data_IF_155954106986
#
_entry.id   IF_155954106986
#
_cell.length_a   1.000
_cell.length_b   1.000
_cell.length_c   1.000
_cell.angle_alpha   90.00
_cell.angle_beta   90.00
_cell.angle_gamma   90.00
#
_symmetry.space_group_name_H-M   'P 1'
#
loop_
_entity.id
_entity.type
_entity.pdbx_description
1 polymer ?
#
# COMPACT_ATOMS: atom_id res chain seq x y z
N UNK A 1 0.77 10.37 -10.21
CA UNK A 1 1.51 9.44 -10.39
C UNK A 1 1.22 8.10 -8.86
N UNK A 2 -0.27 8.63 -8.25
CA UNK A 2 -0.20 7.16 -7.86
C UNK A 2 -0.99 5.86 -8.71
N UNK A 3 -1.65 6.35 -10.05
CA UNK A 3 -2.48 5.79 -10.95
C UNK A 3 -0.98 5.09 -11.97
N UNK A 4 0.06 6.10 -11.95
CA UNK A 4 1.12 5.64 -12.69
C UNK A 4 1.59 4.58 -12.09
N UNK A 5 1.62 4.33 -10.58
CA UNK A 5 2.85 3.57 -9.77
C UNK A 5 1.18 2.04 -9.33
N UNK A 6 0.29 2.38 -9.54
CA UNK A 6 -0.65 1.35 -9.40
C UNK A 6 -0.89 0.59 -10.55
N UNK A 7 -0.55 1.20 -11.75
CA UNK A 7 -1.01 0.57 -13.28
C UNK A 7 -3.17 0.77 -13.14
N UNK A 8 -3.18 -0.50 -13.26
CA UNK A 8 -4.34 -1.12 -13.64
C UNK A 8 -4.95 -1.84 -12.00
N UNK A 9 -3.98 -1.69 -11.26
CA UNK A 9 -4.15 -2.54 -10.30
C UNK A 9 -5.34 -2.78 -9.69
N UNK A 10 -5.84 -1.85 -9.16
CA UNK A 10 -7.48 -2.54 -8.52
C UNK A 10 -8.71 -2.58 -9.30
N UNK A 11 -8.43 -2.74 -10.82
CA UNK A 11 -8.97 -3.19 -11.95
C UNK A 11 -9.08 -4.64 -12.39
N UNK A 12 -7.46 -4.85 -12.29
CA UNK A 12 -6.59 -5.90 -12.98
C UNK A 12 -7.95 -7.23 -13.28
N UNK A 13 -7.87 -7.81 -11.39
CA UNK A 13 -9.03 -8.58 -10.90
C UNK A 13 -9.85 -9.16 -11.85
N UNK A 14 -10.49 -7.85 -11.64
CA UNK A 14 -12.24 -7.67 -12.85
C UNK A 14 -12.04 -7.59 -14.28
N UNK A 15 -11.00 -7.10 -14.49
CA UNK A 15 -10.63 -7.28 -16.21
C UNK A 15 -10.09 -8.56 -16.04
N UNK A 16 -9.47 -9.56 -15.74
CA UNK A 16 -9.37 -10.75 -15.92
C UNK A 16 -10.29 -11.58 -15.92
N UNK A 17 -10.75 -11.35 -14.85
CA UNK A 17 -12.21 -12.66 -14.90
C UNK A 17 -13.47 -12.41 -16.00
N UNK A 18 -13.59 -11.07 -16.10
CA UNK A 18 -14.28 -10.69 -17.65
C UNK A 18 -13.74 -11.54 -19.08
N UNK A 19 -12.29 -11.82 -18.80
CA UNK A 19 -11.65 -12.31 -20.23
C UNK A 19 -11.93 -14.29 -19.69
N UNK A 20 -12.41 -14.40 -18.47
CA UNK A 20 -12.87 -16.21 -18.75
C UNK A 20 -11.48 -16.32 -17.57
N UNK A 21 -10.61 -15.48 -17.04
CA UNK A 21 -9.94 -15.61 -15.94
C UNK A 21 -10.42 -16.36 -14.49
N UNK A 22 -9.74 -17.49 -14.02
CA UNK A 22 -10.31 -18.21 -12.80
C UNK A 22 -9.69 -17.15 -11.87
N UNK A 23 -9.97 -17.26 -10.68
CA UNK A 23 -9.48 -16.20 -9.65
C UNK A 23 -8.21 -17.00 -9.20
N UNK A 24 -7.63 -18.24 -9.00
CA UNK A 24 -6.91 -19.00 -8.88
C UNK A 24 -5.49 -18.44 -9.32
N UNK A 25 -5.29 -18.44 -10.59
CA UNK A 25 -4.51 -17.66 -11.83
C UNK A 25 -4.27 -16.27 -11.79
N UNK A 26 -5.49 -15.52 -11.82
CA UNK A 26 -5.47 -14.11 -11.10
C UNK A 26 -4.84 -13.94 -9.70
N UNK A 27 -4.98 -14.65 -8.72
CA UNK A 27 -4.24 -14.00 -7.00
C UNK A 27 -3.03 -14.55 -7.25
N UNK A 28 -2.79 -15.39 -8.41
CA UNK A 28 -0.86 -15.93 -8.65
C UNK A 28 -0.06 -15.27 -9.12
N UNK A 29 -0.68 -14.14 -10.67
CA UNK A 29 0.07 -13.12 -10.98
C UNK A 29 -0.45 -11.83 -10.17
N UNK A 30 -0.98 -11.61 -9.15
CA UNK A 30 -1.03 -10.34 -8.36
C UNK A 30 -0.01 -10.66 -7.53
N UNK A 31 0.18 -12.00 -7.06
CA UNK A 31 1.12 -12.02 -5.92
C UNK A 31 2.29 -11.83 -6.53
N UNK A 32 2.95 -12.59 -7.98
CA UNK A 32 4.13 -12.72 -8.68
C UNK A 32 4.38 -11.23 -8.67
N UNK A 33 3.71 -10.02 -9.52
CA UNK A 33 4.07 -9.24 -9.19
C UNK A 33 4.11 -7.92 -7.68
N UNK A 34 3.74 -8.49 -6.39
CA UNK A 34 3.71 -8.16 -5.55
C UNK A 34 4.85 -8.55 -4.59
N UNK A 35 5.33 -10.01 -4.79
CA UNK A 35 7.24 -10.50 -4.28
C UNK A 35 8.28 -9.33 -5.41
N UNK A 36 7.77 -9.59 -6.87
CA UNK A 36 8.93 -8.40 -7.52
C UNK A 36 8.83 -6.80 -7.03
N UNK A 37 7.92 -6.55 -6.45
CA UNK A 37 7.98 -4.76 -5.78
C UNK A 37 8.47 -5.38 -4.93
N UNK A 38 8.21 -5.71 -3.68
CA UNK A 38 9.41 -6.03 -2.80
C UNK A 38 10.39 -5.99 -2.59
N UNK A 39 10.81 -7.29 -3.14
CA UNK A 39 12.25 -7.52 -3.70
C UNK A 39 13.29 -6.77 -3.98
N UNK A 40 12.26 -5.77 -5.31
CA UNK A 40 12.97 -4.15 -5.86
C UNK A 40 12.83 -3.26 -5.00
N UNK A 41 12.11 -3.25 -3.86
CA UNK A 41 12.19 -1.85 -2.95
C UNK A 41 13.53 -1.24 -2.27
N UNK A 42 14.52 -2.00 -1.64
CA UNK A 42 15.73 -1.71 -1.21
C UNK A 42 16.93 -1.77 -2.44
N UNK A 43 17.07 -2.77 -3.59
CA UNK A 43 17.46 -1.88 -4.73
C UNK A 43 17.24 -0.85 -5.81
N UNK A 44 15.67 -0.70 -5.78
CA UNK A 44 15.85 0.63 -6.25
C UNK A 44 15.87 1.70 -5.25
N UNK A 45 15.58 1.87 -3.92
CA UNK A 45 15.69 2.85 -3.26
C UNK A 45 17.43 3.25 -3.35
N UNK A 46 18.70 2.00 -3.14
CA UNK A 46 20.06 2.15 -3.23
C UNK A 46 20.38 3.39 -4.92
N UNK A 47 19.51 2.36 -5.85
CA UNK A 47 19.66 3.15 -7.26
C UNK A 47 19.28 4.27 -7.65
N UNK A 48 18.12 4.96 -6.31
CA UNK A 48 17.60 5.90 -6.49
C UNK A 48 18.97 7.55 -5.96
N UNK A 49 18.92 6.75 -4.66
CA UNK A 49 20.45 7.38 -3.95
C UNK A 49 22.27 7.76 -4.38
N UNK A 50 22.17 6.74 -5.24
CA UNK A 50 23.09 6.58 -6.49
C UNK A 50 22.90 7.09 -7.78
N UNK A 51 21.91 8.00 -8.03
CA UNK A 51 21.84 8.96 -9.32
C UNK A 51 21.00 9.90 -9.38
N UNK A 52 21.70 11.01 -9.99
CA UNK A 52 21.76 12.54 -10.10
C UNK A 52 20.27 12.74 -10.80
N UNK A 53 20.07 11.41 -11.72
CA UNK A 53 18.77 11.50 -12.91
C UNK A 53 17.67 11.51 -12.87
N UNK A 54 17.01 11.84 -10.98
CA UNK A 54 16.26 11.11 -10.63
C UNK A 54 14.54 11.27 -11.14
N UNK A 55 14.62 12.41 -12.09
CA UNK A 55 13.74 12.89 -12.79
C UNK A 55 13.11 11.70 -14.07
N UNK A 56 14.67 11.45 -14.58
CA UNK A 56 14.58 10.50 -15.92
C UNK A 56 13.71 9.26 -15.21
N UNK A 57 14.45 8.81 -14.02
CA UNK A 57 13.64 7.28 -13.35
C UNK A 57 12.49 7.45 -13.39
N UNK A 58 11.94 8.35 -12.85
CA UNK A 58 10.52 8.66 -12.93
C UNK A 58 9.54 8.22 -14.39
N UNK A 59 10.56 9.32 -15.35
CA UNK A 59 9.79 8.46 -16.83
C UNK A 59 9.76 7.67 -16.93
N UNK A 60 10.72 7.09 -17.30
CA UNK A 60 11.19 5.40 -17.95
C UNK A 60 10.38 4.72 -17.02
N UNK A 61 10.34 5.04 -15.60
CA UNK A 61 9.72 3.91 -14.57
C UNK A 61 7.94 4.24 -15.55
N UNK A 62 7.57 5.45 -15.64
CA UNK A 62 6.32 5.55 -16.07
C UNK A 62 5.81 5.50 -16.87
N UNK A 63 6.78 5.24 -18.11
CA UNK A 63 6.71 4.50 -19.59
C UNK A 63 6.48 3.36 -19.44
N UNK A 64 7.64 2.37 -18.61
CA UNK A 64 7.71 1.06 -18.54
C UNK A 64 6.32 0.67 -17.83
N UNK A 65 5.73 1.27 -16.93
CA UNK A 65 4.07 0.98 -16.49
C UNK A 65 3.17 0.88 -17.15
N UNK A 66 3.40 1.92 -18.22
CA UNK A 66 1.96 2.32 -19.37
C UNK A 66 2.52 1.32 -20.07
N UNK A 67 3.32 1.21 -20.64
CA UNK A 67 3.53 0.42 -21.85
C UNK A 67 2.97 -1.59 -21.53
N UNK A 68 3.96 -1.94 -20.06
CA UNK A 68 3.51 -3.12 -19.23
C UNK A 68 2.13 -3.68 -19.34
N UNK A 69 1.24 -2.38 -19.22
CA UNK A 69 -0.31 -2.35 -18.87
C UNK A 69 -0.76 -2.31 -19.96
N UNK A 70 -0.17 -2.07 -21.15
CA UNK A 70 -1.09 -2.29 -22.46
C UNK A 70 -1.00 -3.51 -22.77
N UNK A 71 0.41 -4.33 -22.55
CA UNK A 71 0.52 -5.63 -23.13
C UNK A 71 -0.26 -6.23 -22.52
N UNK A 72 -1.28 -6.16 -21.84
CA UNK A 72 -2.87 -7.15 -21.37
C UNK A 72 -3.85 -6.55 -22.21
N UNK A 73 -4.00 -5.64 -22.73
CA UNK A 73 -4.77 -5.51 -24.50
C UNK A 73 -4.71 -6.43 -25.07
N UNK A 74 -3.30 -6.72 -25.40
CA UNK A 74 -2.69 -7.59 -26.35
C UNK A 74 -3.03 -9.14 -25.96
N UNK A 75 -2.53 -9.22 -25.19
CA UNK A 75 -2.50 -10.86 -24.97
C UNK A 75 -3.03 -11.19 -23.28
N UNK A 76 -3.53 -12.34 -23.31
CA UNK A 76 -4.19 -13.00 -22.09
C UNK A 76 -3.00 -14.27 -21.86
N UNK A 77 -2.64 -14.44 -22.25
CA UNK A 77 -1.64 -15.43 -22.34
C UNK A 77 -0.98 -15.27 -20.83
N UNK A 78 -0.68 -16.00 -20.14
CA UNK A 78 -0.36 -16.16 -18.49
C UNK A 78 1.24 -15.49 -18.22
N UNK A 79 2.10 -16.11 -18.94
CA UNK A 79 3.19 -15.46 -18.62
C UNK A 79 3.63 -14.00 -19.28
N UNK A 80 2.69 -13.80 -20.13
CA UNK A 80 2.06 -12.18 -20.48
C UNK A 80 1.70 -11.42 -19.41
N UNK A 81 0.91 -11.90 -18.97
CA UNK A 81 -0.13 -11.25 -17.50
C UNK A 81 1.26 -11.10 -16.41
N UNK A 82 1.79 -12.37 -16.27
CA UNK A 82 2.43 -12.62 -15.52
C UNK A 82 3.78 -11.12 -15.29
N UNK A 83 4.44 -11.72 -16.69
CA UNK A 83 5.71 -10.54 -17.11
C UNK A 83 5.04 -9.26 -16.83
N UNK A 84 3.86 -8.59 -17.07
CA UNK A 84 3.33 -7.34 -17.14
C UNK A 84 3.51 -6.90 -15.88
N UNK A 85 2.57 -7.68 -14.60
CA UNK A 85 2.63 -7.11 -13.09
C UNK A 85 4.26 -6.93 -12.62
N UNK A 86 4.63 -8.45 -13.42
CA UNK A 86 6.43 -8.10 -12.32
C UNK A 86 7.08 -6.54 -13.22
N UNK A 87 6.90 -6.76 -14.43
CA UNK A 87 7.37 -5.45 -14.95
C UNK A 87 7.06 -4.06 -14.34
N UNK A 88 5.79 -3.68 -14.20
CA UNK A 88 5.36 -2.78 -13.57
C UNK A 88 5.54 -2.78 -11.90
N UNK A 89 5.31 -3.67 -11.03
CA UNK A 89 5.81 -3.60 -9.68
C UNK A 89 7.43 -3.14 -9.64
N UNK A 90 8.14 -3.81 -10.32
CA UNK A 90 9.74 -3.39 -10.41
C UNK A 90 9.73 -1.82 -10.73
N UNK A 91 9.05 -1.69 -11.42
CA UNK A 91 9.20 -0.10 -12.31
C UNK A 91 8.48 1.04 -11.00
N UNK A 92 7.30 0.13 -10.77
CA UNK A 92 6.23 1.02 -9.62
C UNK A 92 7.50 1.09 -8.27
N UNK A 93 8.17 0.26 -7.73
CA UNK A 93 9.38 0.05 -6.95
C UNK A 93 9.97 1.45 -6.87
N UNK A 94 10.47 1.88 -7.89
CA UNK A 94 11.49 3.41 -8.16
C UNK A 94 10.86 4.71 -7.94
N UNK A 95 9.60 4.45 -8.16
CA UNK A 95 8.95 5.75 -8.20
C UNK A 95 8.87 6.50 -6.99
N UNK A 96 8.56 5.56 -5.73
CA UNK A 96 8.41 6.53 -4.19
C UNK A 96 9.60 7.11 -3.86
N UNK A 97 10.42 6.31 -3.70
CA UNK A 97 11.87 6.77 -3.31
C UNK A 97 12.54 7.99 -4.56
N UNK A 98 12.26 7.91 -5.76
CA UNK A 98 12.81 8.74 -6.60
C UNK A 98 11.83 10.47 -6.39
N UNK A 99 10.14 10.11 -6.31
CA UNK A 99 9.57 11.23 -5.97
C UNK A 99 10.07 11.77 -4.36
N UNK A 100 10.41 10.83 -3.37
CA UNK A 100 10.96 11.43 -2.17
C UNK A 100 12.07 12.08 -2.07
N UNK A 101 13.22 11.51 -2.78
CA UNK A 101 14.27 12.17 -3.50
C UNK A 101 14.46 13.51 -4.12
N UNK A 102 13.49 13.22 -4.94
CA UNK A 102 13.12 15.13 -6.00
C UNK A 102 12.72 16.24 -4.74
N UNK A 103 11.73 15.72 -3.72
CA UNK A 103 10.93 16.23 -2.47
C UNK A 103 12.14 16.78 -1.89
N UNK A 104 12.80 15.97 -1.11
CA UNK A 104 13.87 15.99 -0.23
C UNK A 104 15.14 17.14 -0.83
N UNK A 105 15.33 16.99 -2.31
CA UNK A 105 16.44 18.09 -3.27
C UNK A 105 15.86 19.13 -2.74
N UNK A 106 14.30 19.52 -3.07
CA UNK A 106 14.04 20.95 -3.87
C UNK A 106 13.43 21.29 -2.59
N UNK A 107 13.29 20.80 -1.35
CA UNK A 107 12.70 21.67 -0.12
C UNK A 107 13.58 21.18 1.42
N UNK A 108 14.55 20.38 1.10
CA UNK A 108 15.83 19.96 1.89
C UNK A 108 14.93 19.39 3.24
N UNK A 109 15.77 18.98 4.26
CA UNK A 109 15.20 18.19 5.19
C UNK A 109 14.12 19.32 6.50
N UNK A 110 14.72 20.56 6.32
CA UNK A 110 13.46 21.24 7.36
C UNK A 110 12.48 21.44 6.80
N UNK A 111 11.65 21.49 5.34
CA UNK A 111 10.56 21.58 4.62
C UNK A 111 10.22 20.19 4.11
N UNK A 112 10.94 18.81 3.91
CA UNK A 112 10.56 17.81 3.43
C UNK A 112 8.97 17.08 4.66
N UNK A 113 8.94 17.10 5.81
CA UNK A 113 7.72 16.91 5.93
C UNK A 113 6.66 17.20 5.77
N UNK A 114 6.75 18.54 5.95
CA UNK A 114 5.66 19.59 5.63
C UNK A 114 5.48 19.35 3.79
N UNK A 115 6.27 19.29 2.92
CA UNK A 115 5.68 19.00 1.49
C UNK A 115 5.27 17.70 1.39
N UNK A 116 6.11 16.37 1.76
CA UNK A 116 5.69 14.97 2.27
C UNK A 116 4.23 15.13 2.65
N UNK A 117 3.56 15.74 3.54
CA UNK A 117 2.45 15.90 3.89
C UNK A 117 1.60 16.29 2.61
N UNK A 118 1.91 17.31 2.07
CA UNK A 118 1.00 17.43 1.15
C UNK A 118 0.92 16.91 0.15
N UNK A 119 1.74 16.23 -0.74
CA UNK A 119 2.39 14.63 -1.21
C UNK A 119 1.58 13.79 -1.05
N UNK A 120 1.11 13.25 0.01
CA UNK A 120 0.38 12.35 0.24
C UNK A 120 -1.00 12.81 0.24
N UNK A 121 -1.48 13.80 0.71
CA UNK A 121 -2.85 14.35 0.30
C UNK A 121 -3.07 14.54 -1.04
N UNK A 122 -2.77 14.77 -2.19
CA UNK A 122 -2.73 15.00 -3.24
C UNK A 122 -2.29 13.57 -3.26
N UNK A 123 -2.19 12.78 -3.29
CA UNK A 123 -2.00 11.36 -3.98
C UNK A 123 -3.16 10.82 -3.54
N UNK A 124 -3.57 10.51 -2.17
CA UNK A 124 -4.93 10.24 -1.92
C UNK A 124 -5.97 10.41 -2.68
N UNK A 125 -5.82 12.13 -2.74
CA UNK A 125 -6.88 12.81 -3.67
C UNK A 125 -6.56 12.41 -5.33
N UNK A 126 -5.57 12.13 -5.91
CA UNK A 126 -5.60 11.31 -7.03
C UNK A 126 -6.17 10.31 -7.27
N UNK A 127 -5.83 9.24 -6.36
CA UNK A 127 -6.65 7.72 -6.20
C UNK A 127 -8.21 7.69 -6.13
N UNK A 128 -8.46 8.71 -5.50
CA UNK A 128 -10.01 8.85 -5.33
C UNK A 128 -10.81 9.64 -6.77
N UNK A 129 -10.13 10.47 -7.51
CA UNK A 129 -10.47 11.12 -8.67
C UNK A 129 -10.32 9.76 -9.75
N UNK A 130 -8.97 9.31 -9.98
CA UNK A 130 -8.69 8.63 -10.58
C UNK A 130 -9.49 7.27 -10.96
N UNK A 131 -9.67 7.11 -9.62
CA UNK A 131 -10.54 5.58 -9.57
C UNK A 131 -12.12 6.07 -9.85
N UNK A 132 -12.55 7.06 -9.71
CA UNK A 132 -13.68 7.52 -10.36
C UNK A 132 -13.94 7.95 -11.77
N UNK A 133 -13.29 8.78 -11.87
CA UNK A 133 -12.78 8.59 -13.62
C UNK A 133 -12.82 6.99 -14.73
N UNK A 134 -11.88 6.32 -13.89
CA UNK A 134 -12.00 4.54 -14.19
C UNK A 134 -13.05 4.34 -14.22
N UNK A 135 -13.77 4.06 -12.92
CA UNK A 135 -15.46 3.91 -13.33
C UNK A 135 -15.70 3.92 -14.31
N UNK A 136 -16.12 5.18 -14.42
CA UNK A 136 -17.10 6.24 -15.62
C UNK A 136 -16.55 5.66 -16.88
N UNK A 137 -15.19 6.00 -17.20
CA UNK A 137 -15.03 5.94 -18.57
C UNK A 137 -15.07 4.28 -18.87
N UNK A 138 -14.63 3.39 -17.78
CA UNK A 138 -15.04 2.06 -17.64
C UNK A 138 -16.78 1.36 -17.99
N UNK A 139 -17.44 2.23 -17.26
CA UNK A 139 -18.17 2.00 -17.44
C UNK A 139 -18.94 2.37 -18.40
N UNK A 140 -18.73 3.47 -19.28
CA UNK A 140 -18.79 4.08 -20.49
C UNK A 140 -18.95 3.69 -21.92
N UNK A 141 -17.41 3.46 -21.77
CA UNK A 141 -16.98 3.03 -23.42
C UNK A 141 -16.05 1.50 -23.08
N UNK A 142 -16.44 1.10 -21.94
CA UNK A 142 -15.73 -0.07 -21.28
C UNK A 142 -14.37 -0.21 -20.89
N UNK A 143 -14.31 -1.28 -20.11
CA UNK A 143 -12.72 -1.86 -19.72
C UNK A 143 -11.14 -1.04 -20.47
N UNK A 144 -10.86 -1.23 -21.39
CA UNK A 144 -10.00 -1.26 -22.06
C UNK A 144 -9.97 0.78 -21.85
N UNK A 145 -10.52 1.53 -21.89
CA UNK A 145 -10.70 3.08 -21.57
C UNK A 145 -9.64 3.43 -20.42
N UNK A 146 -9.99 2.48 -19.17
CA UNK A 146 -9.02 2.75 -18.21
C UNK A 146 -7.74 2.40 -18.22
N UNK A 147 -6.97 1.90 -19.10
CA UNK A 147 -5.46 1.55 -19.90
C UNK A 147 -5.39 3.11 -20.75
N UNK A 148 -6.13 3.79 -21.56
CA UNK A 148 -5.88 5.13 -22.10
C UNK A 148 -6.35 6.10 -20.83
N UNK A 149 -6.90 6.05 -20.07
CA UNK A 149 -6.75 6.95 -18.82
C UNK A 149 -5.34 6.93 -18.15
N UNK A 150 -5.22 5.63 -17.56
CA UNK A 150 -3.46 5.05 -17.32
C UNK A 150 -2.77 6.22 -18.05
N UNK A 151 -2.50 5.77 -19.17
CA UNK A 151 -1.60 6.36 -19.97
C UNK A 151 -1.33 7.79 -20.10
N UNK A 152 -2.87 8.56 -20.37
CA UNK A 152 -3.56 10.15 -19.69
C UNK A 152 -2.34 10.18 -18.70
N UNK A 153 -2.70 9.62 -17.29
CA UNK A 153 -2.24 10.68 -16.16
C UNK A 153 -0.68 10.29 -16.40
N UNK A 154 -0.19 8.88 -16.69
CA UNK A 154 1.36 8.98 -17.15
C UNK A 154 1.90 10.33 -17.62
N UNK A 155 1.15 10.31 -18.88
CA UNK A 155 1.63 11.44 -19.48
C UNK A 155 1.58 12.94 -18.87
N UNK A 156 0.81 13.10 -18.34
CA UNK A 156 0.60 14.49 -16.96
C UNK A 156 1.18 14.05 -15.85
N UNK A 157 1.54 13.18 -15.66
CA UNK A 157 2.80 12.93 -14.27
C UNK A 157 4.09 13.25 -15.20
N UNK A 158 4.48 12.76 -16.13
CA UNK A 158 5.89 12.50 -17.19
C UNK A 158 6.05 14.26 -17.06
N UNK A 159 5.02 15.05 -17.51
CA UNK A 159 5.36 16.60 -18.15
C UNK A 159 5.59 17.30 -16.72
N UNK A 160 4.46 16.90 -15.67
CA UNK A 160 4.58 18.12 -14.02
C UNK A 160 6.18 17.24 -14.09
N UNK A 161 6.81 16.15 -13.94
CA UNK A 161 8.17 16.13 -13.12
C UNK A 161 9.00 16.56 -13.95
N UNK A 162 9.07 16.72 -15.31
CA UNK A 162 10.03 17.54 -16.36
C UNK A 162 10.18 18.65 -16.01
N UNK A 163 8.75 19.22 -15.94
CA UNK A 163 9.00 21.16 -15.54
C UNK A 163 9.64 21.11 -14.13
N UNK A 164 9.95 20.26 -13.49
CA UNK A 164 10.80 20.83 -12.22
C UNK A 164 11.94 20.86 -13.15
N UNK A 165 12.81 21.97 -12.55
CA UNK A 165 13.98 22.86 -13.09
C UNK A 165 15.25 21.65 -12.66
N UNK A 166 16.26 21.30 -13.13
CA UNK A 166 17.07 20.24 -12.97
C UNK A 166 18.21 20.87 -11.57
N UNK A 167 18.07 22.14 -11.74
CA UNK A 167 18.61 23.49 -10.60
C UNK A 167 18.09 23.43 -10.22
N UNK A 168 16.91 23.49 -9.61
CA UNK A 168 16.28 22.87 -8.50
C UNK A 168 16.39 22.06 -7.28
N UNK A 169 17.33 20.85 -7.89
CA UNK A 169 17.25 19.68 -7.05
C UNK A 169 18.29 19.52 -6.15
N UNK A 170 18.64 19.65 -5.48
CA UNK A 170 19.91 19.62 -4.89
C UNK A 170 20.39 18.18 -4.50
N UNK A 171 21.28 17.91 -5.30
CA UNK A 171 21.48 16.39 -5.43
C UNK A 171 22.29 15.85 -3.98
N UNK A 172 22.86 16.93 -2.98
CA UNK A 172 23.63 16.13 -2.24
C UNK A 172 22.68 16.18 -0.83
N UNK A 173 21.40 17.36 -0.63
CA UNK A 173 20.23 17.06 0.34
C UNK A 173 18.93 15.74 -0.53
N UNK A 174 18.84 15.75 -1.79
CA UNK A 174 18.26 14.46 -1.99
C UNK A 174 18.69 13.28 -1.61
N UNK A 175 20.10 13.43 -0.72
CA UNK A 175 20.60 11.44 -0.62
C UNK A 175 20.51 12.08 0.75
N UNK A 176 20.76 12.77 1.43
CA UNK A 176 20.54 13.19 2.85
C UNK A 176 21.66 13.73 3.78
N UNK A 177 22.83 14.04 2.83
CA UNK A 177 24.02 14.79 3.05
C UNK A 177 24.13 16.45 3.45
N UNK A 178 23.15 16.68 4.52
CA UNK A 178 23.00 17.72 4.79
C UNK A 178 24.64 17.77 6.13
N UNK A 179 25.00 18.81 5.81
CA UNK A 179 26.32 18.84 7.07
C UNK A 179 25.93 19.31 8.21
N UNK A 180 24.53 19.05 8.78
CA UNK A 180 23.71 19.56 10.06
C UNK A 180 23.55 18.04 10.53
N UNK A 181 23.96 16.72 9.91
CA UNK A 181 23.76 15.38 10.12
C UNK A 181 24.45 14.56 10.36
N UNK A 182 25.80 15.21 9.79
CA UNK A 182 27.46 14.37 10.25
C UNK A 182 28.04 14.71 11.53
N UNK A 183 27.56 15.44 12.68
CA UNK A 183 27.52 15.45 13.71
C UNK A 183 26.56 14.07 14.78
N UNK A 184 25.69 13.50 14.15
CA UNK A 184 25.49 12.64 14.77
C UNK A 184 25.17 11.09 13.99
N UNK A 185 26.14 11.41 13.26
CA UNK A 185 26.12 9.80 12.64
C UNK A 185 27.86 9.35 13.42
N UNK A 186 28.50 9.55 14.73
CA UNK A 186 29.15 9.03 14.73
C UNK A 186 28.83 8.33 16.11
N UNK A 187 27.40 7.95 16.16
CA UNK A 187 26.98 6.77 17.14
C UNK A 187 27.43 5.51 16.19
N UNK A 188 28.01 4.76 16.35
CA UNK A 188 28.05 2.89 16.02
C UNK A 188 26.59 2.24 16.12
N UNK A 189 26.27 2.22 15.13
CA UNK A 189 24.37 2.04 14.85
C UNK A 189 25.07 0.50 15.47
N UNK A 190 24.52 0.48 16.73
CA UNK A 190 24.20 -0.97 17.27
C UNK A 190 23.59 -1.62 16.25
N UNK A 191 23.95 -3.26 16.23
CA UNK A 191 23.92 -4.24 15.42
C UNK A 191 22.37 -4.34 14.85
N UNK A 192 22.17 -5.05 14.15
CA UNK A 192 20.49 -5.35 13.59
C UNK A 192 20.20 -6.47 14.62
N UNK A 193 21.14 -7.28 15.13
CA UNK A 193 20.82 -8.24 16.21
C UNK A 193 20.34 -7.62 17.19
N UNK A 194 19.71 -6.19 17.81
CA UNK A 194 19.22 -5.27 18.52
C UNK A 194 17.26 -5.45 18.16
N UNK A 195 17.45 -5.03 16.85
CA UNK A 195 16.06 -4.86 16.36
C UNK A 195 15.19 -6.16 16.85
N UNK A 196 16.00 -7.64 16.29
CA UNK A 196 15.38 -8.97 16.81
C UNK A 196 15.47 -9.18 18.47
N UNK A 197 15.91 -8.14 19.14
CA UNK A 197 15.67 -8.23 20.66
C UNK A 197 14.10 -7.91 20.68
N UNK A 198 14.29 -6.85 20.03
CA UNK A 198 12.80 -5.67 20.57
C UNK A 198 11.26 -6.49 20.35
N UNK A 199 10.96 -7.33 21.74
CA UNK A 199 9.84 -8.15 21.48
C UNK A 199 8.43 -7.29 21.16
N UNK A 200 8.55 -5.76 21.63
CA UNK A 200 7.21 -5.49 21.04
C UNK A 200 7.06 -5.12 19.27
N UNK A 201 8.38 -4.77 18.84
CA UNK A 201 8.52 -4.61 17.36
C UNK A 201 8.38 -5.98 16.66
N UNK A 202 8.72 -6.87 17.46
CA UNK A 202 8.16 -8.26 16.36
C UNK A 202 6.81 -8.98 16.55
N UNK A 203 5.94 -8.05 17.78
CA UNK A 203 4.97 -8.61 17.85
C UNK A 203 3.81 -7.62 16.81
N UNK A 204 4.36 -6.28 16.77
CA UNK A 204 3.81 -5.36 15.86
C UNK A 204 4.33 -5.93 14.56
N UNK A 205 5.14 -6.25 14.03
CA UNK A 205 5.81 -6.95 12.77
C UNK A 205 5.09 -8.39 12.37
N UNK A 206 4.59 -9.43 13.45
CA UNK A 206 3.77 -10.47 13.12
C UNK A 206 2.68 -10.59 13.13
N UNK A 207 1.97 -9.77 14.17
CA UNK A 207 0.44 -8.86 13.93
C UNK A 207 0.20 -7.95 12.55
N UNK A 208 0.90 -7.34 12.09
CA UNK A 208 1.03 -6.76 10.51
C UNK A 208 1.27 -7.60 9.80
N UNK A 209 1.68 -8.81 9.67
CA UNK A 209 2.09 -9.60 8.07
C UNK A 209 0.93 -10.24 8.68
N UNK A 210 0.26 -11.10 9.41
CA UNK A 210 -1.05 -11.91 10.08
C UNK A 210 -2.35 -10.95 9.03
N UNK A 211 -1.85 -9.43 9.67
CA UNK A 211 -2.97 -8.69 8.90
C UNK A 211 -3.48 -8.96 7.28
N UNK A 212 -2.37 -8.11 7.01
CA UNK A 212 -1.81 -7.90 5.64
C UNK A 212 -2.38 -9.32 4.69
N UNK A 213 -1.76 -10.56 5.38
CA UNK A 213 -2.26 -11.66 4.57
C UNK A 213 -4.06 -11.91 4.71
N UNK A 214 -4.62 -11.41 5.74
CA UNK A 214 -6.14 -11.51 5.34
C UNK A 214 -6.33 -10.41 4.61
N UNK A 215 -5.82 -9.14 4.48
CA UNK A 215 -6.26 -7.93 3.82
C UNK A 215 -6.06 -8.07 2.38
N UNK A 216 -4.65 -8.38 2.02
CA UNK A 216 -4.26 -7.73 0.48
C UNK A 216 -5.28 -8.72 -0.40
N UNK A 217 -6.39 -9.67 -0.25
CA UNK A 217 -6.78 -10.31 -1.38
C UNK A 217 -8.19 -9.44 -1.38
N UNK A 218 -8.69 -9.21 -0.04
CA UNK A 218 -10.04 -8.82 -0.28
C UNK A 218 -11.27 -7.96 -0.87
N UNK A 219 -10.09 -7.19 -1.19
CA UNK A 219 -10.51 -6.09 -2.24
C UNK A 219 -10.86 -6.01 -3.43
N UNK A 220 -9.61 -6.79 -3.83
CA UNK A 220 -9.96 -7.09 -5.64
C UNK A 220 -10.72 -8.72 -5.48
N UNK A 221 -10.68 -9.13 -4.74
CA UNK A 221 -11.81 -11.21 -4.64
C UNK A 221 -13.22 -9.93 -4.37
N UNK A 222 -13.83 -9.22 -3.26
CA UNK A 222 -14.72 -8.86 -3.25
C UNK A 222 -15.44 -8.22 -4.42
N UNK A 223 -14.70 -7.24 -5.23
CA UNK A 223 -14.93 -6.84 -6.67
C UNK A 223 -15.32 -7.77 -7.64
N UNK A 224 -14.18 -8.77 -7.27
CA UNK A 224 -14.61 -9.99 -8.21
C UNK A 224 -15.72 -10.95 -8.15
N UNK A 225 -16.62 -10.96 -6.86
CA UNK A 225 -16.96 -11.75 -6.10
C UNK A 225 -18.61 -11.00 -6.52
N UNK A 226 -18.75 -9.99 -6.76
CA UNK A 226 -19.79 -9.14 -6.82
C UNK A 226 -20.05 -9.38 -8.32
N UNK A 227 -19.56 -8.86 -8.77
CA UNK A 227 -19.35 -8.87 -10.34
C UNK A 227 -19.67 -10.34 -10.95
N UNK A 228 -18.83 -11.16 -10.39
CA UNK A 228 -19.41 -12.57 -10.86
C UNK A 228 -20.50 -13.17 -10.87
N UNK A 229 -21.38 -12.66 -9.65
CA UNK A 229 -22.70 -12.74 -9.62
C UNK A 229 -23.49 -11.89 -10.02
N UNK A 230 -22.88 -11.06 -10.99
CA UNK A 230 -23.95 -9.89 -12.06
C UNK A 230 -24.41 -9.08 -11.33
N UNK A 231 -23.77 -8.91 -9.81
CA UNK A 231 -24.45 -7.64 -8.84
C UNK A 231 -23.65 -6.37 -9.27
N UNK A 232 -23.29 -5.80 -9.93
CA UNK A 232 -22.91 -4.95 -10.14
C UNK A 232 -22.17 -4.98 -11.85
N UNK A 233 -22.11 -3.07 -12.17
CA UNK A 233 -20.93 -3.08 -13.53
C UNK A 233 -19.84 -3.30 -13.20
N UNK A 234 -18.64 -3.60 -13.58
CA UNK A 234 -17.50 -4.07 -13.53
C UNK A 234 -16.44 -2.39 -13.23
N UNK A 235 -16.28 -1.82 -13.62
CA UNK A 235 -15.78 -0.90 -13.49
C UNK A 235 -16.05 0.37 -12.82
N UNK A 236 -17.61 0.78 -12.70
CA UNK A 236 -18.05 1.41 -11.28
C UNK A 236 -17.91 0.90 -9.88
N UNK A 237 -18.39 -0.90 -9.95
CA UNK A 237 -18.51 -1.49 -8.61
C UNK A 237 -16.82 -1.58 -8.04
N UNK A 238 -15.97 -1.46 -8.76
CA UNK A 238 -14.54 -1.71 -8.44
C UNK A 238 -14.14 0.01 -8.14
N UNK A 239 -14.53 1.38 -8.91
CA UNK A 239 -14.15 2.21 -8.17
C UNK A 239 -14.60 2.76 -7.20
N UNK A 240 -15.43 2.31 -7.21
CA UNK A 240 -16.50 2.68 -5.90
C UNK A 240 -15.84 1.75 -4.56
N UNK A 241 -15.67 0.91 -4.88
CA UNK A 241 -14.53 0.05 -3.76
C UNK A 241 -13.26 0.67 -3.29
N UNK A 242 -12.77 1.40 -4.56
CA UNK A 242 -11.53 1.97 -4.09
C UNK A 242 -11.84 3.82 -3.29
N UNK A 243 -13.08 4.11 -4.08
CA UNK A 243 -13.00 5.43 -3.39
C UNK A 243 -13.54 5.29 -1.78
N UNK A 244 -14.59 4.20 -1.78
CA UNK A 244 -14.97 4.55 -0.23
C UNK A 244 -14.00 4.19 0.41
N UNK A 245 -12.86 3.03 0.30
CA UNK A 245 -11.93 2.84 1.54
C UNK A 245 -11.60 4.30 1.21
N UNK A 246 -10.69 4.95 0.43
CA UNK A 246 -9.78 6.13 0.60
C UNK A 246 -10.44 7.28 1.10
N UNK A 247 -12.13 7.47 1.04
CA UNK A 247 -12.77 8.65 1.96
C UNK A 247 -12.60 7.96 3.18
N UNK A 248 -12.77 6.57 3.55
CA UNK A 248 -12.48 6.54 4.85
C UNK A 248 -11.69 6.64 5.49
N UNK A 249 -10.33 6.37 4.64
CA UNK A 249 -8.71 6.40 5.20
C UNK A 249 -8.60 7.95 5.63
N UNK A 250 -8.70 8.56 4.82
CA UNK A 250 -8.57 9.83 5.45
C UNK A 250 -9.28 9.94 6.76
N UNK A 251 -10.50 10.44 6.68
CA UNK A 251 -11.31 10.41 7.84
C UNK A 251 -10.38 9.59 9.55
N UNK A 252 -10.46 8.10 8.95
CA UNK A 252 -9.85 7.54 10.08
C UNK A 252 -8.54 8.08 10.52
N UNK A 253 -7.34 8.07 9.18
CA UNK A 253 -6.16 8.72 9.91
C UNK A 253 -6.27 10.05 10.39
N UNK A 254 -7.46 11.22 10.28
CA UNK A 254 -7.11 12.07 11.15
C UNK A 254 -7.66 11.88 12.71
N UNK A 255 -8.65 10.79 12.90
CA UNK A 255 -9.01 10.29 13.99
C UNK A 255 -7.79 9.28 14.63
N UNK A 256 -6.95 8.34 14.05
CA UNK A 256 -6.09 7.81 14.61
C UNK A 256 -5.11 8.84 15.42
N UNK A 257 -4.39 10.19 14.46
CA UNK A 257 -4.08 11.05 15.43
C UNK A 257 -4.37 11.62 16.50
N UNK A 258 -5.81 11.88 16.76
CA UNK A 258 -6.29 12.25 18.29
C UNK A 258 -6.00 11.59 18.97
N UNK A 259 -6.43 9.91 19.04
CA UNK A 259 -6.95 8.96 19.53
C UNK A 259 -5.36 8.60 19.69
N UNK A 260 -4.54 8.13 19.38
CA UNK A 260 -2.49 7.95 19.84
C UNK A 260 -2.31 9.19 20.70
N UNK A 261 -2.39 10.64 20.22
CA UNK A 261 -1.85 11.67 21.37
C UNK A 261 -2.62 11.47 22.66
N UNK A 262 -3.91 10.74 23.05
CA UNK A 262 -4.79 11.04 24.28
C UNK A 262 -4.85 9.41 24.90
N UNK A 263 -4.70 8.31 23.92
CA UNK A 263 -4.90 6.85 24.51
C UNK A 263 -3.73 6.28 24.13
N UNK A 264 -2.91 6.30 23.21
CA UNK A 264 -1.62 6.21 22.80
C UNK A 264 -2.01 4.87 21.65
N UNK A 265 -0.61 4.37 21.28
CA UNK A 265 -0.99 3.66 19.69
C UNK A 265 -1.52 2.28 20.07
N UNK A 266 -1.58 1.84 21.17
CA UNK A 266 -2.16 0.17 21.38
C UNK A 266 -3.60 0.17 21.03
N UNK A 267 -4.24 1.20 21.54
CA UNK A 267 -5.78 1.51 20.92
C UNK A 267 -6.50 1.78 19.85
N UNK A 268 -5.48 2.31 19.13
CA UNK A 268 -5.55 2.53 17.93
C UNK A 268 -5.35 1.44 16.66
N UNK A 269 -4.34 0.40 17.37
CA UNK A 269 -4.01 -0.77 16.80
C UNK A 269 -4.58 -1.87 17.08
N UNK A 270 -5.13 -1.72 18.18
CA UNK A 270 -6.38 -2.17 18.60
C UNK A 270 -7.69 -2.70 17.99
N UNK A 271 -7.99 -1.10 17.63
CA UNK A 271 -9.44 -1.09 16.62
C UNK A 271 -9.19 -1.63 15.10
N UNK A 272 -7.92 -1.10 15.00
CA UNK A 272 -7.86 -1.83 13.43
C UNK A 272 -7.66 -2.79 13.37
N UNK A 273 -6.69 -4.00 14.41
CA UNK A 273 -6.96 -5.03 14.50
C UNK A 273 -8.21 -5.73 14.35
N UNK A 274 -9.43 -5.12 14.61
CA UNK A 274 -10.63 -5.80 15.29
C UNK A 274 -11.49 -5.41 13.81
N UNK A 275 -11.04 -4.33 13.04
CA UNK A 275 -11.74 -4.11 12.10
C UNK A 275 -11.77 -4.70 10.91
N UNK A 276 -10.70 -5.45 10.66
CA UNK A 276 -10.44 -6.69 9.70
C UNK A 276 -11.44 -8.14 9.39
N UNK A 277 -11.12 -8.48 10.75
CA UNK A 277 -12.06 -9.52 10.96
C UNK A 277 -13.35 -9.65 10.88
N UNK A 278 -13.75 -8.39 11.45
CA UNK A 278 -15.13 -7.97 10.57
C UNK A 278 -15.73 -7.67 9.78
N UNK A 279 -14.78 -6.92 8.94
CA UNK A 279 -14.54 -6.94 7.24
C UNK A 279 -14.43 -8.51 6.81
N UNK A 280 -14.20 -9.44 7.14
CA UNK A 280 -13.82 -10.78 6.67
C UNK A 280 -15.47 -11.50 7.00
N UNK A 281 -16.05 -11.14 8.07
CA UNK A 281 -17.62 -11.69 8.25
C UNK A 281 -18.49 -11.23 7.83
N UNK A 282 -18.33 -9.92 7.48
CA UNK A 282 -19.62 -8.94 6.79
C UNK A 282 -19.28 -9.71 4.98
N UNK A 283 -18.13 -9.23 4.57
CA UNK A 283 -17.86 -9.88 2.73
C UNK A 283 -18.22 -11.47 3.06
N UNK A 284 -18.03 -12.26 3.63
CA UNK A 284 -18.34 -13.73 3.53
C UNK A 284 -19.93 -13.74 4.06
N UNK A 285 -20.66 -12.97 4.88
CA UNK A 285 -22.26 -13.27 4.89
C UNK A 285 -22.84 -12.35 3.56
N UNK A 286 -22.58 -11.53 3.48
CA UNK A 286 -23.15 -10.54 2.26
C UNK A 286 -22.43 -10.06 1.07
N UNK A 287 -22.23 -10.75 0.12
CA UNK A 287 -21.53 -10.78 -1.75
C UNK A 287 -22.79 -9.86 -2.26
N UNK A 288 -23.29 -8.69 -1.99
CA UNK A 288 -23.95 -7.97 -2.67
C UNK A 288 -23.49 -6.72 -2.47
N UNK A 289 -23.99 -5.87 -3.85
CA UNK A 289 -24.38 -4.34 -4.37
C UNK A 289 -23.60 -3.27 -3.44
N UNK A 290 -24.56 -3.45 -1.98
CA UNK A 290 -24.72 -2.68 -1.14
C UNK A 290 -23.58 -3.11 -0.08
N UNK A 291 -23.30 -3.99 -0.03
CA UNK A 291 -21.93 -4.26 1.03
C UNK A 291 -20.87 -3.64 0.72
N UNK A 292 -20.67 -2.90 -0.50
CA UNK A 292 -19.41 -2.10 -0.82
C UNK A 292 -19.18 -1.20 0.62
N UNK A 293 -20.12 -0.97 0.87
CA UNK A 293 -19.92 0.50 2.05
C UNK A 293 -19.58 -0.18 3.09
N UNK A 294 -20.05 -1.45 4.14
CA UNK A 294 -19.65 -1.19 5.40
C UNK A 294 -18.49 -2.55 4.96
N UNK A 295 -17.97 -2.61 4.00
CA UNK A 295 -16.87 -3.58 3.76
C UNK A 295 -15.93 -2.77 3.61
N UNK A 296 -15.79 -1.75 2.86
CA UNK A 296 -14.94 -0.99 2.31
C UNK A 296 -14.52 -0.35 3.20
N UNK A 297 -15.70 0.34 3.95
CA UNK A 297 -15.56 1.15 5.18
C UNK A 297 -14.44 1.09 6.01
N UNK A 298 -14.67 -0.53 6.35
CA UNK A 298 -13.79 -1.26 7.38
C UNK A 298 -12.28 -1.29 7.25
N UNK A 299 -12.38 -1.56 5.65
CA UNK A 299 -10.88 -0.95 4.72
C UNK A 299 -10.33 -0.06 5.19
N UNK A 300 -11.10 0.96 5.04
CA UNK A 300 -10.14 2.18 5.01
C UNK A 300 -10.25 2.55 6.12
N UNK A 301 -11.11 2.09 7.92
CA UNK A 301 -10.58 2.43 9.22
C UNK A 301 -9.48 1.54 9.36
N UNK A 302 -9.46 0.40 8.77
CA UNK A 302 -8.13 -0.51 9.17
C UNK A 302 -6.72 0.31 8.80
N UNK A 303 -6.68 0.73 7.71
CA UNK A 303 -5.58 0.90 6.82
C UNK A 303 -4.90 2.50 7.27
N UNK A 304 -6.13 3.73 7.47
CA UNK A 304 -6.06 4.61 7.96
C UNK A 304 -5.96 4.70 9.60
N UNK A 305 -6.07 3.84 10.47
CA UNK A 305 -6.06 3.71 11.60
C UNK A 305 -4.02 3.41 11.57
N UNK A 306 -3.76 2.25 11.00
CA UNK A 306 -2.27 1.95 10.34
C UNK A 306 -1.13 3.01 10.02
N UNK A 307 -1.69 3.60 9.19
CA UNK A 307 -0.80 4.67 8.66
C UNK A 307 -0.60 6.20 9.61
N UNK A 308 -0.88 5.88 10.44
CA UNK A 308 -0.57 6.87 11.75
C UNK A 308 0.40 5.94 13.05
N UNK A 309 -1.05 4.75 13.39
CA UNK A 309 -0.32 4.44 14.42
C UNK A 309 1.05 3.40 14.09
N UNK A 310 1.25 2.84 12.88
CA UNK A 310 2.44 2.25 12.84
C UNK A 310 3.71 2.46 13.00
N UNK A 311 3.71 3.72 12.15
CA UNK A 311 5.29 4.59 11.87
C UNK A 311 5.35 5.21 13.94
N UNK A 312 4.42 5.57 14.07
CA UNK A 312 4.57 5.98 15.49
C UNK A 312 4.73 5.35 15.99
N UNK A 313 4.07 4.26 16.58
CA UNK A 313 4.59 3.07 17.88
C UNK A 313 6.08 2.97 17.42
N UNK A 314 7.11 2.27 15.92
CA UNK A 314 8.14 2.06 15.68
C UNK A 314 8.97 3.38 16.27
N UNK A 315 8.99 4.40 15.70
CA UNK A 315 9.27 5.78 16.05
C UNK A 315 9.52 5.50 18.08
N UNK A 316 8.53 5.36 18.32
CA UNK A 316 8.76 5.37 19.98
C UNK A 316 9.53 3.72 20.64
N UNK A 317 9.65 3.18 20.05
CA UNK A 317 9.67 1.97 20.29
C UNK A 317 11.28 2.12 20.03
N UNK A 318 11.94 2.44 19.05
CA UNK A 318 13.83 2.61 18.80
C UNK A 318 14.22 4.24 18.62
N UNK A 319 13.18 5.07 19.70
CA UNK A 319 13.98 6.20 20.30
C UNK A 319 15.13 5.76 21.15
N UNK A 320 16.15 6.89 20.62
CA UNK A 320 17.53 6.79 21.38
C UNK A 320 18.72 5.81 20.56
N UNK A 321 18.16 5.13 19.65
CA UNK A 321 18.48 3.69 19.06
C UNK A 321 19.53 4.54 17.89
N UNK A 322 18.90 5.89 16.98
CA UNK A 322 19.54 5.82 16.02
C UNK A 322 18.86 5.30 14.51
N UNK A 323 17.85 4.39 14.69
CA UNK A 323 17.54 3.27 13.93
C UNK A 323 15.91 3.28 13.47
N UNK A 324 15.36 3.90 13.86
CA UNK A 324 13.69 4.54 13.32
C UNK A 324 13.39 3.50 12.12
N UNK A 325 14.46 4.20 10.99
CA UNK A 325 14.08 3.82 9.63
C UNK A 325 14.26 2.85 9.22
N UNK A 326 15.68 1.84 9.90
CA UNK A 326 15.25 0.56 9.30
C UNK A 326 14.56 -0.48 10.02
N UNK A 327 14.27 0.02 11.67
CA UNK A 327 13.02 -0.56 11.73
C UNK A 327 11.67 -0.53 11.30
N UNK A 328 11.71 0.85 10.93
CA UNK A 328 10.37 1.04 10.15
C UNK A 328 10.39 -0.34 8.38
N UNK A 329 11.44 -0.01 7.79
CA UNK A 329 11.65 -1.16 7.13
C UNK A 329 11.80 -2.08 7.15
N UNK A 330 11.98 -2.93 7.81
CA UNK A 330 11.83 -4.30 8.42
C UNK A 330 10.55 -4.86 8.75
N UNK A 331 9.85 -3.55 9.53
CA UNK A 331 8.33 -4.03 9.97
C UNK A 331 7.60 -4.31 8.67
N UNK A 332 7.41 -2.77 7.55
CA UNK A 332 7.01 -2.78 6.46
C UNK A 332 6.96 -4.35 5.05
N UNK A 333 8.46 -5.13 5.36
CA UNK A 333 8.96 -6.05 4.96
C UNK A 333 8.37 -7.09 5.38
N UNK A 334 8.35 -7.30 6.35
CA UNK A 334 7.82 -8.35 6.99
C UNK A 334 5.66 -8.89 6.27
N UNK A 335 5.29 -6.86 6.72
CA UNK A 335 4.33 -6.90 6.40
C UNK A 335 3.87 -6.71 5.10
N UNK A 336 4.97 -6.48 4.18
CA UNK A 336 4.99 -6.91 2.30
C UNK A 336 4.98 -8.24 2.56
N UNK A 337 5.44 -9.14 3.14
CA UNK A 337 5.36 -10.49 2.57
C UNK A 337 3.98 -11.25 3.02
N UNK A 338 2.96 -10.84 3.63
CA UNK A 338 1.61 -11.13 3.89
C UNK A 338 0.89 -10.30 3.12
N UNK A 339 0.95 -9.35 2.35
CA UNK A 339 0.55 -8.36 1.59
C UNK A 339 0.44 -9.26 0.53
N UNK A 340 1.51 -9.70 -0.08
CA UNK A 340 1.99 -9.98 -1.49
C UNK A 340 1.46 -11.43 -1.50
N UNK A 341 2.04 -12.05 -0.53
CA UNK A 341 1.19 -13.67 -0.48
C UNK A 341 -0.36 -13.94 -0.26
N UNK A 342 -1.25 -12.72 -0.08
CA UNK A 342 -2.71 -12.85 0.07
C UNK A 342 -3.50 -13.19 -1.10
N UNK A 343 -2.85 -12.39 -2.71
CA UNK A 343 -4.02 -12.04 -3.72
C UNK A 343 -3.28 -13.89 -4.19
N UNK A 344 -3.07 -14.48 -3.96
CA UNK A 344 -2.48 -16.23 -4.07
C UNK A 344 -3.17 -17.13 -3.58
N UNK A 345 -3.31 -16.69 -2.25
CA UNK A 345 -3.94 -17.54 -1.13
C UNK A 345 -5.56 -17.14 -1.49
N UNK A 346 -5.75 -15.59 -1.64
CA UNK A 346 -7.04 -15.83 -1.52
C UNK A 346 -7.56 -16.29 -2.48
N UNK A 347 -7.28 -15.91 -4.18
CA UNK A 347 -7.44 -16.63 -5.58
C UNK A 347 -7.95 -17.92 -5.37
N UNK A 348 -6.78 -18.58 -4.75
CA UNK A 348 -7.09 -20.49 -5.22
C UNK A 348 -8.07 -20.42 -3.80
N UNK A 349 -8.27 -20.33 -2.54
CA UNK A 349 -9.48 -20.73 -1.73
C UNK A 349 -10.70 -20.01 -2.56
N UNK A 350 -10.58 -19.04 -3.23
CA UNK A 350 -12.01 -18.29 -4.23
C UNK A 350 -12.17 -19.37 -5.10
N UNK A 351 -11.63 -19.99 -5.56
CA UNK A 351 -11.19 -20.93 -6.56
C UNK A 351 -11.98 -22.11 -6.29
N UNK A 352 -11.17 -22.96 -5.31
CA UNK A 352 -11.45 -24.43 -4.26
C UNK A 352 -12.80 -24.04 -3.42
N UNK A 353 -12.93 -23.13 -2.63
CA UNK A 353 -14.38 -23.12 -1.53
C UNK A 353 -15.58 -22.41 -1.96
N UNK A 354 -15.01 -21.21 -2.99
CA UNK A 354 -16.25 -19.80 -3.31
C UNK A 354 -15.67 -18.98 -2.36
N UNK A 355 -16.18 -17.92 -2.99
CA UNK A 355 -16.30 -16.57 -2.43
C UNK A 355 -16.50 -16.66 -0.81
N UNK A 356 -17.81 -17.17 -0.32
CA UNK A 356 -18.27 -16.36 1.05
C UNK A 356 -17.04 -17.69 2.11
N UNK A 357 -16.96 -18.53 1.70
CA UNK A 357 -15.77 -19.11 2.78
C UNK A 357 -14.27 -19.11 2.74
N UNK A 358 -14.11 -18.34 1.56
CA UNK A 358 -12.66 -17.76 1.81
C UNK A 358 -12.71 -16.42 2.59
N UNK A 359 -13.65 -15.76 2.80
CA UNK A 359 -13.32 -14.20 3.12
C UNK A 359 -13.92 -14.46 4.67
N UNK A 360 -14.26 -15.71 5.28
CA UNK A 360 -14.76 -15.98 6.63
C UNK A 360 -12.59 -16.48 6.84
N UNK A 361 -12.10 -17.52 6.00
CA UNK A 361 -10.59 -17.97 5.78
C UNK A 361 -9.82 -16.64 6.23
N UNK A 362 -10.00 -15.55 5.10
CA UNK A 362 -8.95 -14.39 5.34
C UNK A 362 -9.18 -13.78 6.32
N UNK A 363 -10.49 -13.64 6.76
CA UNK A 363 -11.28 -13.15 8.14
C UNK A 363 -10.37 -13.74 9.74
N UNK A 364 -10.01 -15.37 9.15
CA UNK A 364 -9.39 -15.86 10.31
C UNK A 364 -8.25 -15.78 10.53
N UNK A 365 -6.85 -15.37 9.53
CA UNK A 365 -6.06 -14.88 9.40
C UNK A 365 -5.67 -13.61 10.59
N UNK A 366 -6.55 -12.90 9.97
CA UNK A 366 -7.22 -11.43 11.09
C UNK A 366 -7.08 -11.34 12.13
N UNK A 367 -7.70 -12.58 12.82
CA UNK A 367 -8.24 -12.52 13.92
C UNK A 367 -6.81 -13.35 14.55
N UNK A 368 -5.77 -13.77 13.35
CA UNK A 368 -4.56 -13.85 14.72
C UNK A 368 -3.58 -13.01 14.61
N UNK A 369 -3.86 -11.73 13.81
CA UNK A 369 -3.37 -10.52 14.14
C UNK A 369 -3.98 -10.01 15.80
N UNK A 370 -5.25 -9.64 15.60
CA UNK A 370 -6.00 -9.23 17.19
C UNK A 370 -5.87 -10.20 18.32
N UNK A 371 -5.61 -11.63 17.86
CA UNK A 371 -4.81 -12.22 18.84
C UNK A 371 -4.08 -12.28 19.81
N UNK A 372 -2.86 -12.02 18.40
CA UNK A 372 -1.23 -11.50 18.85
C UNK A 372 -1.81 -10.24 19.65
N UNK A 373 -2.21 -9.11 19.25
CA UNK A 373 -2.02 -8.35 19.58
C UNK A 373 -2.86 -7.78 21.53
N UNK A 374 -4.10 -8.60 21.22
CA UNK A 374 -4.36 -9.05 22.73
C UNK A 374 -3.66 -9.90 23.72
N UNK A 375 -3.34 -10.62 22.99
CA UNK A 375 -2.47 -11.74 24.02
C UNK A 375 -1.21 -11.11 24.33
N UNK A 376 -0.22 -10.03 23.69
CA UNK A 376 1.22 -9.82 24.55
C UNK A 376 0.71 -8.55 24.88
N UNK A 377 -0.74 -7.56 25.34
CA UNK A 377 -1.04 -6.44 25.87
C UNK A 377 -0.34 -6.37 27.14
N UNK A 378 0.50 -7.05 27.81
CA UNK A 378 1.47 -7.13 28.78
C UNK A 378 2.35 -6.12 28.45
N UNK A 379 3.09 -6.69 27.06
CA UNK A 379 4.40 -6.31 26.87
C UNK A 379 4.02 -5.10 26.14
N UNK A 380 3.00 -4.86 25.19
CA UNK A 380 2.37 -4.00 24.40
C UNK A 380 2.36 -2.53 24.97
N UNK A 381 1.00 -2.65 25.61
CA UNK A 381 0.54 -1.30 26.20
C UNK A 381 1.32 -0.51 27.14
N UNK A 382 2.70 -0.73 28.06
CA UNK A 382 3.31 0.26 28.60
C UNK A 382 4.61 0.55 27.12
N UNK A 383 4.71 0.11 26.06
CA UNK A 383 5.68 0.28 25.06
C UNK A 383 5.01 1.31 24.34
N UNK A 384 3.54 1.01 24.51
CA UNK A 384 2.46 2.27 23.51
C UNK A 384 2.31 3.31 24.33
N UNK A 385 2.15 3.51 25.34
CA UNK A 385 2.12 4.41 26.70
C UNK A 385 3.34 5.54 26.33
N UNK A 386 4.71 5.02 25.85
CA UNK A 386 5.82 6.22 26.46
C UNK A 386 6.24 7.16 25.23
N UNK A 387 4.66 6.73 24.43
CA UNK A 387 4.56 7.98 23.08
C UNK A 387 3.46 9.15 23.67
N UNK A 388 2.61 8.74 24.66
CA UNK A 388 1.64 9.51 25.22
C UNK A 388 2.11 10.43 26.30
N UNK A 389 2.38 12.24 25.84
CA UNK A 389 2.72 12.79 27.13
C UNK A 389 3.74 13.20 26.90
N UNK A 390 4.85 13.27 25.76
CA UNK A 390 6.15 14.28 25.94
C UNK A 390 5.66 15.73 24.95
N UNK A 391 5.34 16.87 25.25
CA UNK A 391 5.23 18.15 24.44
C UNK A 391 5.90 18.09 23.77
#
# INVERSE_FOLDING_TARGET
MADMQAGIGPFLGVFLQQRGWQTGPIGTVMTAGGIAGMAMTVPAGAFIDHTAHKRWVVVITGICTVLASFLLLWSQAFLVVAGSQVATAIAGAAIGPAVAGITLGVVRQRGFNAQNGRNQAWNHAGNLVGAGLSGWLGWRFGMPAIFFLAAAFGVLAITAVLSIPERAIDHRAARGLEPEHQATANGQAEGFRELLSNKPLLILAAALACFHLGNGAMLPLYGMAVVGMGKGDPAMFTATTVMVAQAVMIVASLAAMKLAHQRGYWLVLLVSFAALPLRGLLAGAFIEHWGVWPVQALDGIGAGLQSVAVPGLIACLLDGTGRVNVGQGAVMTVQGVGASLSPAIGGWLAQMLGYHATFFILGGFALASLALWIGFAGTLRPACAAGAGRP
#
